data_IF_297496162265
#
_entry.id   IF_297496162265
#
_cell.length_a   1.000
_cell.length_b   1.000
_cell.length_c   1.000
_cell.angle_alpha   90.00
_cell.angle_beta   90.00
_cell.angle_gamma   90.00
#
_symmetry.space_group_name_H-M   'P 1'
#
loop_
_entity.id
_entity.type
_entity.pdbx_description
1 polymer ?
#
# COMPACT_ATOMS: atom_id res chain seq x y z
N UNK A 1 -37.61 -79.67 10.76
CA UNK A 1 -36.85 -79.33 12.01
C UNK A 1 -35.05 -79.56 11.77
N UNK A 2 -34.64 -78.91 12.58
CA UNK A 2 -33.04 -78.45 12.22
C UNK A 2 -32.48 -77.98 10.96
N UNK A 3 -31.74 -77.12 10.68
CA UNK A 3 -30.97 -76.23 11.75
C UNK A 3 -30.05 -75.28 10.47
N UNK A 4 -30.65 -74.08 10.72
CA UNK A 4 -29.44 -72.56 9.97
C UNK A 4 -27.93 -72.81 10.15
N UNK A 5 -27.32 -72.78 8.80
CA UNK A 5 -25.93 -72.19 9.58
C UNK A 5 -25.44 -71.04 8.46
N UNK A 6 -25.30 -69.63 9.26
CA UNK A 6 -25.53 -68.20 9.16
C UNK A 6 -23.61 -68.26 9.10
N UNK A 7 -23.08 -67.96 7.74
CA UNK A 7 -21.73 -67.68 7.86
C UNK A 7 -21.78 -65.76 8.69
N UNK A 8 -21.03 -65.72 9.31
CA UNK A 8 -20.30 -64.71 10.03
C UNK A 8 -19.60 -63.99 8.87
N UNK A 9 -19.89 -62.26 8.66
CA UNK A 9 -19.36 -61.97 7.82
C UNK A 9 -18.61 -60.88 8.96
N UNK A 10 -17.29 -60.83 8.44
CA UNK A 10 -16.09 -59.86 9.89
C UNK A 10 -16.01 -58.81 8.99
N UNK A 11 -17.29 -57.56 9.36
CA UNK A 11 -16.78 -56.50 9.06
C UNK A 11 -15.40 -55.93 9.88
N UNK A 12 -14.25 -55.43 9.54
CA UNK A 12 -13.46 -54.58 9.42
C UNK A 12 -14.12 -53.17 9.71
N UNK A 13 -13.59 -52.09 10.81
CA UNK A 13 -13.44 -50.84 11.20
C UNK A 13 -12.84 -50.26 10.20
N UNK A 14 -13.25 -49.39 8.61
CA UNK A 14 -12.45 -49.01 7.95
C UNK A 14 -12.31 -47.58 9.14
N UNK A 15 -10.88 -47.36 9.80
CA UNK A 15 -10.73 -46.02 10.98
C UNK A 15 -10.39 -45.09 10.23
N UNK A 16 -11.48 -44.36 10.16
CA UNK A 16 -12.22 -42.92 9.72
C UNK A 16 -11.94 -41.72 10.47
N UNK A 17 -10.72 -41.85 11.32
CA UNK A 17 -9.78 -40.83 12.43
C UNK A 17 -8.95 -39.76 11.57
N UNK A 18 -8.86 -39.72 10.33
CA UNK A 18 -8.28 -38.50 10.06
C UNK A 18 -8.89 -37.04 9.24
N UNK A 19 -10.02 -37.06 9.38
CA UNK A 19 -10.53 -36.35 8.56
C UNK A 19 -11.25 -35.21 9.79
N UNK A 20 -12.10 -35.29 10.56
CA UNK A 20 -12.61 -34.27 11.48
C UNK A 20 -11.67 -33.37 12.05
N UNK A 21 -10.41 -34.03 12.07
CA UNK A 21 -9.26 -33.45 13.23
C UNK A 21 -8.47 -32.57 12.15
N UNK A 22 -8.09 -32.80 10.79
CA UNK A 22 -8.04 -31.72 10.00
C UNK A 22 -8.90 -30.59 9.40
N UNK A 23 -9.90 -31.04 9.55
CA UNK A 23 -11.04 -29.60 9.15
C UNK A 23 -11.49 -28.71 10.59
N UNK A 24 -11.45 -29.54 11.88
CA UNK A 24 -11.02 -28.27 12.77
C UNK A 24 -10.01 -27.84 13.14
N UNK A 25 -9.08 -28.01 12.76
CA UNK A 25 -7.59 -27.33 12.75
C UNK A 25 -7.82 -26.63 11.78
N UNK A 26 -8.22 -26.93 10.45
CA UNK A 26 -7.96 -25.85 9.25
C UNK A 26 -9.24 -25.21 9.58
N UNK A 27 -10.24 -24.93 10.14
CA UNK A 27 -11.52 -24.09 10.60
C UNK A 27 -10.82 -22.99 11.36
N UNK A 28 -10.04 -23.82 12.56
CA UNK A 28 -9.42 -22.96 13.56
C UNK A 28 -8.69 -21.99 12.57
N UNK A 29 -7.48 -22.63 11.87
CA UNK A 29 -6.66 -21.68 10.96
C UNK A 29 -7.38 -20.55 10.70
N UNK A 30 -8.43 -21.05 9.85
CA UNK A 30 -8.80 -19.79 9.53
C UNK A 30 -9.87 -18.68 10.13
N UNK A 31 -10.81 -18.91 11.25
CA UNK A 31 -11.09 -17.79 11.94
C UNK A 31 -10.16 -17.32 12.95
N UNK A 32 -8.95 -17.67 13.06
CA UNK A 32 -7.76 -17.02 13.77
C UNK A 32 -7.20 -16.30 12.93
N UNK A 33 -7.19 -16.43 11.29
CA UNK A 33 -6.80 -15.37 10.04
C UNK A 33 -8.05 -14.62 9.69
N UNK A 34 -8.96 -14.53 9.92
CA UNK A 34 -9.98 -13.81 10.21
C UNK A 34 -9.84 -13.04 11.28
N UNK A 35 -9.95 -12.99 12.24
CA UNK A 35 -9.42 -12.38 13.52
C UNK A 35 -8.27 -11.39 13.56
N UNK A 36 -7.20 -12.09 12.79
CA UNK A 36 -5.96 -11.20 12.76
C UNK A 36 -6.20 -9.78 11.48
N UNK A 37 -7.35 -10.39 10.28
CA UNK A 37 -6.92 -9.17 9.36
C UNK A 37 -8.10 -8.38 9.83
N UNK A 38 -8.79 -8.66 11.15
CA UNK A 38 -9.67 -7.02 11.50
C UNK A 38 -9.28 -6.63 12.58
N UNK A 39 -8.17 -7.12 13.23
CA UNK A 39 -7.30 -6.46 14.20
C UNK A 39 -6.68 -5.38 12.91
N UNK A 40 -5.83 -6.10 12.43
CA UNK A 40 -5.16 -5.13 11.03
C UNK A 40 -6.09 -4.34 10.94
N UNK A 41 -7.78 -4.43 10.35
CA UNK A 41 -7.87 -3.25 9.77
C UNK A 41 -8.45 -2.28 10.79
N UNK A 42 -9.09 -2.43 12.33
CA UNK A 42 -9.33 -1.63 13.58
C UNK A 42 -7.74 -1.00 13.64
N UNK A 43 -7.11 -1.67 13.59
CA UNK A 43 -5.55 -0.80 13.79
C UNK A 43 -5.15 0.26 12.53
N UNK A 44 -5.11 0.15 11.70
CA UNK A 44 -5.21 0.88 10.52
C UNK A 44 -6.06 2.39 10.60
N UNK A 45 -7.14 1.68 10.58
CA UNK A 45 -8.59 2.96 10.64
C UNK A 45 -8.49 3.92 11.56
N UNK A 46 -7.35 4.04 12.32
CA UNK A 46 -6.79 4.55 13.80
C UNK A 46 -6.38 6.06 13.04
N UNK A 47 -5.58 5.94 12.24
CA UNK A 47 -5.12 6.85 11.66
C UNK A 47 -3.41 7.03 12.67
N UNK A 48 -3.48 6.13 12.30
CA UNK A 48 -1.83 5.64 13.10
C UNK A 48 -0.42 6.08 12.78
N UNK A 49 -0.58 7.34 11.84
CA UNK A 49 0.44 8.26 11.35
C UNK A 49 1.72 7.96 10.61
N UNK A 50 2.77 8.52 11.07
CA UNK A 50 3.88 9.00 10.50
C UNK A 50 5.00 8.62 11.03
N UNK A 51 6.16 7.63 10.51
CA UNK A 51 7.51 7.58 11.80
C UNK A 51 8.71 8.09 10.61
N UNK A 52 9.17 9.39 11.09
CA UNK A 52 10.50 9.28 9.93
C UNK A 52 10.03 9.17 8.73
N UNK A 53 8.84 10.45 8.25
CA UNK A 53 8.38 10.32 6.93
C UNK A 53 7.93 9.42 6.15
N UNK A 54 7.78 7.96 7.06
CA UNK A 54 6.83 6.65 6.61
C UNK A 54 5.63 6.75 6.97
N UNK A 55 4.80 6.29 6.02
CA UNK A 55 3.35 6.46 6.26
C UNK A 55 3.52 4.83 7.14
N UNK A 56 2.89 5.00 8.87
CA UNK A 56 3.28 3.93 9.11
C UNK A 56 1.78 2.50 9.12
N UNK A 57 0.82 3.09 8.52
CA UNK A 57 -0.49 1.82 7.79
C UNK A 57 0.05 1.34 6.50
N UNK A 58 0.69 1.91 5.88
CA UNK A 58 1.08 1.35 4.32
C UNK A 58 2.41 -0.20 4.56
N UNK A 59 3.28 0.44 5.96
CA UNK A 59 4.44 -0.36 6.25
C UNK A 59 3.61 -1.97 7.34
N UNK A 60 2.79 -1.60 7.79
CA UNK A 60 2.30 -2.14 8.26
C UNK A 60 1.24 -3.88 7.94
N UNK A 61 0.72 -2.83 7.27
CA UNK A 61 -0.52 -3.82 5.92
C UNK A 61 0.73 -4.76 5.20
N UNK A 62 1.64 -3.99 4.64
CA UNK A 62 2.52 -4.56 3.59
C UNK A 62 3.37 -6.05 4.76
N UNK A 63 3.92 -5.78 6.17
CA UNK A 63 4.64 -6.48 6.76
C UNK A 63 3.44 -7.85 7.12
N UNK A 64 2.02 -7.38 7.05
CA UNK A 64 1.35 -8.67 7.52
C UNK A 64 0.85 -9.24 6.36
N UNK A 65 1.10 -8.62 4.73
CA UNK A 65 0.87 -9.41 3.48
C UNK A 65 1.45 -10.38 3.88
N UNK A 66 3.22 -9.75 3.93
CA UNK A 66 4.18 -11.24 3.45
C UNK A 66 4.09 -12.04 4.60
N UNK A 67 3.80 -11.44 5.70
CA UNK A 67 3.67 -12.49 6.47
C UNK A 67 2.76 -13.83 6.84
N UNK A 68 1.47 -13.41 6.10
CA UNK A 68 0.62 -14.38 5.63
C UNK A 68 1.16 -15.31 4.05
N UNK A 69 2.30 -14.73 3.41
CA UNK A 69 1.92 -14.75 2.14
C UNK A 69 0.78 -14.95 1.50
N UNK A 70 0.20 -13.68 1.13
CA UNK A 70 -0.96 -13.49 0.61
C UNK A 70 -0.48 -13.02 -0.70
N UNK A 71 0.38 -13.08 -1.15
CA UNK A 71 1.04 -12.55 -2.56
C UNK A 71 1.05 -13.96 -2.86
N UNK A 72 1.44 -15.16 -2.80
CA UNK A 72 1.47 -16.40 -3.40
C UNK A 72 -0.26 -17.57 -3.32
N UNK A 73 -1.14 -16.10 -2.56
CA UNK A 73 -2.16 -17.26 -2.31
C UNK A 73 -3.16 -17.32 -3.58
N UNK A 74 -3.41 -18.79 -3.62
CA UNK A 74 -4.85 -19.01 -4.95
C UNK A 74 -5.98 -18.21 -4.30
N UNK A 75 -6.19 -18.13 -3.46
CA UNK A 75 -7.19 -17.20 -2.44
C UNK A 75 -7.37 -17.01 -1.22
N UNK A 76 -7.51 -15.38 -1.10
CA UNK A 76 -7.68 -14.82 -0.02
C UNK A 76 -8.68 -13.83 -0.15
N UNK A 77 -8.90 -13.32 1.04
CA UNK A 77 -10.10 -12.54 1.36
C UNK A 77 -9.66 -11.29 1.97
N UNK A 78 -8.26 -11.33 2.28
CA UNK A 78 -7.13 -10.18 3.04
C UNK A 78 -7.40 -9.18 1.68
N UNK A 79 -7.27 -8.87 0.49
CA UNK A 79 -7.26 -8.10 0.02
C UNK A 79 -8.78 -7.27 -0.21
N UNK A 80 -9.70 -8.38 -0.39
CA UNK A 80 -11.00 -7.47 -0.46
C UNK A 80 -11.14 -6.43 1.08
N UNK A 81 -10.91 -7.35 2.05
CA UNK A 81 -11.38 -6.41 3.48
C UNK A 81 -10.02 -5.29 3.32
N UNK A 82 -9.32 -5.16 2.62
CA UNK A 82 -8.29 -3.77 2.80
C UNK A 82 -9.04 -3.07 1.49
N UNK A 83 -9.28 -3.71 0.79
CA UNK A 83 -10.14 -2.57 -0.94
C UNK A 83 -11.12 -1.91 0.40
N UNK A 84 -12.34 -2.33 0.74
CA UNK A 84 -13.23 -1.89 1.66
C UNK A 84 -12.81 -1.01 2.44
N UNK A 85 -11.78 -1.06 3.57
CA UNK A 85 -11.38 -0.35 4.06
C UNK A 85 -10.86 0.93 3.60
N UNK A 86 -10.19 0.73 2.76
CA UNK A 86 -9.55 2.16 1.92
C UNK A 86 -10.67 2.19 1.71
N UNK A 87 -11.36 1.34 0.80
CA UNK A 87 -12.79 2.56 0.26
C UNK A 87 -13.63 3.13 1.04
N UNK A 88 -14.15 2.74 2.35
CA UNK A 88 -14.51 3.48 3.14
C UNK A 88 -13.74 4.64 3.99
N UNK A 89 -12.48 4.46 4.31
CA UNK A 89 -11.73 5.66 4.49
C UNK A 89 -11.59 6.69 3.42
N UNK A 90 -11.88 6.54 2.48
CA UNK A 90 -11.80 7.87 1.51
C UNK A 90 -13.24 8.13 1.14
N UNK A 91 -14.70 7.99 1.85
CA UNK A 91 -15.80 8.66 1.21
C UNK A 91 -16.06 9.62 1.47
N UNK A 92 -15.23 10.29 2.70
CA UNK A 92 -15.18 11.61 3.35
C UNK A 92 -14.16 12.29 2.21
N UNK A 93 -14.63 13.01 1.16
CA UNK A 93 -13.98 13.68 0.03
C UNK A 93 -13.49 14.85 0.29
N UNK A 94 -14.31 15.64 1.54
CA UNK A 94 -13.97 16.69 1.42
C UNK A 94 -12.83 17.33 2.79
N UNK A 95 -12.32 15.95 3.52
CA UNK A 95 -11.37 15.88 4.50
C UNK A 95 -9.74 16.00 3.73
N UNK A 96 -9.11 17.06 3.00
CA UNK A 96 -8.17 17.20 2.78
C UNK A 96 -6.81 16.15 3.46
N UNK A 97 -7.02 16.86 4.62
CA UNK A 97 -5.72 16.02 5.50
C UNK A 97 -6.30 14.50 5.49
N UNK A 98 -7.46 14.07 5.03
CA UNK A 98 -7.46 12.18 5.79
C UNK A 98 -7.09 11.64 3.93
N UNK A 99 -7.75 12.71 2.64
CA UNK A 99 -7.00 12.15 1.29
C UNK A 99 -5.32 12.13 1.33
N UNK A 100 -4.64 13.21 1.98
CA UNK A 100 -3.73 13.23 1.92
C UNK A 100 -3.06 12.14 2.46
N UNK A 101 -3.40 12.04 3.76
CA UNK A 101 -3.08 10.24 4.23
C UNK A 101 -3.08 9.80 3.89
N UNK A 102 -3.96 9.10 3.36
CA UNK A 102 -4.29 7.92 2.54
C UNK A 102 -3.57 8.69 1.28
N UNK A 103 -3.55 9.25 0.34
CA UNK A 103 -2.61 8.94 -0.54
C UNK A 103 -1.47 8.72 -0.34
N UNK A 104 -0.70 9.50 0.60
CA UNK A 104 0.75 8.97 0.79
C UNK A 104 0.74 7.18 1.54
N UNK A 105 -0.14 6.67 2.28
CA UNK A 105 -0.16 5.17 2.60
C UNK A 105 -0.40 4.54 1.40
N UNK A 106 -1.38 4.64 0.39
CA UNK A 106 -1.76 4.05 -0.56
C UNK A 106 -1.05 3.99 -1.84
N UNK A 107 -0.03 4.99 -2.29
CA UNK A 107 1.26 5.16 -3.04
C UNK A 107 2.21 4.23 -2.60
N UNK A 108 2.94 4.41 -1.15
CA UNK A 108 3.94 3.45 -0.22
C UNK A 108 3.75 1.98 -0.27
N UNK A 109 2.36 1.53 -0.29
CA UNK A 109 1.86 0.54 -0.42
C UNK A 109 1.72 0.17 -1.65
N UNK A 110 1.54 0.70 -2.96
CA UNK A 110 1.29 0.19 -4.19
C UNK A 110 3.30 0.14 -5.07
N UNK A 111 3.79 1.21 -4.25
CA UNK A 111 5.38 1.19 -3.89
C UNK A 111 6.08 -0.25 -3.32
N UNK A 112 5.54 -0.78 -2.24
CA UNK A 112 6.44 -1.96 -1.85
C UNK A 112 5.67 -3.16 -2.32
N UNK A 113 4.48 -3.02 -2.94
CA UNK A 113 3.89 -4.21 -3.76
C UNK A 113 4.77 -4.18 -5.07
N UNK A 114 5.15 -2.90 -5.85
CA UNK A 114 5.78 -3.47 -7.07
C UNK A 114 7.42 -3.42 -7.07
N UNK A 115 7.71 -3.29 -5.95
CA UNK A 115 8.90 -3.63 -5.44
C UNK A 115 9.42 -5.18 -5.41
N UNK A 116 8.31 -5.97 -4.67
CA UNK A 116 8.06 -7.34 -3.71
C UNK A 116 6.99 -8.36 -5.20
N UNK A 117 6.65 -7.53 -6.27
CA UNK A 117 6.06 -8.59 -7.13
C UNK A 117 6.55 -8.92 -8.18
N UNK A 118 7.68 -9.97 -9.09
CA UNK A 118 8.03 -9.66 -10.22
C UNK A 118 6.75 -9.28 -11.04
N UNK A 119 7.30 -8.38 -12.32
CA UNK A 119 6.74 -8.15 -13.36
C UNK A 119 6.26 -9.12 -14.39
N UNK A 120 5.58 -9.49 -14.25
CA UNK A 120 5.01 -11.08 -15.84
C UNK A 120 4.60 -10.79 -16.95
N UNK A 121 5.47 -8.96 -17.47
CA UNK A 121 5.70 -8.48 -18.58
C UNK A 121 6.63 -7.77 -18.37
N UNK A 122 8.04 -7.78 -18.48
CA UNK A 122 9.46 -7.72 -19.76
C UNK A 122 10.31 -8.49 -19.26
N UNK A 123 10.41 -8.93 -20.62
CA UNK A 123 11.91 -9.27 -20.70
C UNK A 123 13.04 -8.70 -19.96
N UNK A 124 13.42 -8.69 -19.07
CA UNK A 124 14.93 -8.68 -18.47
C UNK A 124 15.61 -9.70 -19.63
N UNK A 125 15.88 -8.29 -21.06
CA UNK A 125 17.18 -8.90 -21.40
C UNK A 125 17.66 -8.20 -21.05
N UNK A 126 18.74 -8.43 -19.29
CA UNK A 126 19.80 -8.00 -18.81
C UNK A 126 20.44 -9.61 -19.40
N UNK A 127 21.57 -9.61 -20.14
CA UNK A 127 22.04 -11.04 -19.86
C UNK A 127 22.70 -11.23 -18.37
N UNK A 128 22.01 -12.24 -17.56
CA UNK A 128 22.27 -12.78 -16.21
C UNK A 128 23.39 -13.44 -17.13
N UNK A 129 24.97 -13.14 -16.44
CA UNK A 129 26.16 -13.93 -16.63
C UNK A 129 25.73 -15.06 -16.29
N UNK A 130 25.29 -16.15 -16.49
CA UNK A 130 25.36 -17.51 -15.71
C UNK A 130 26.66 -18.00 -15.29
N UNK A 131 26.85 -18.49 -14.07
CA UNK A 131 28.31 -18.66 -13.58
C UNK A 131 28.71 -20.17 -14.71
N UNK A 132 29.93 -19.85 -15.60
CA UNK A 132 30.58 -21.27 -16.18
C UNK A 132 30.63 -22.21 -15.14
N UNK A 133 29.76 -24.12 -15.61
CA UNK A 133 30.07 -24.93 -14.79
C UNK A 133 31.64 -25.27 -15.18
N UNK A 134 31.80 -25.63 -13.77
CA UNK A 134 33.13 -26.26 -13.75
C UNK A 134 33.00 -27.57 -13.93
N UNK A 135 33.79 -28.02 -15.19
CA UNK A 135 33.98 -29.31 -15.64
C UNK A 135 35.80 -29.34 -16.08
N UNK A 136 36.42 -30.28 -15.09
CA UNK A 136 37.09 -30.64 -15.48
C UNK A 136 38.72 -30.70 -15.39
N UNK A 137 39.60 -30.90 -13.81
CA UNK A 137 41.09 -32.10 -14.11
C UNK A 137 41.71 -31.52 -15.48
N UNK A 138 42.94 -30.38 -14.85
CA UNK A 138 44.05 -30.79 -14.98
C UNK A 138 45.25 -29.29 -15.33
N UNK A 139 45.86 -28.84 -14.14
CA UNK A 139 47.24 -28.51 -14.39
C UNK A 139 47.46 -26.95 -14.56
N UNK A 140 48.33 -26.40 -13.66
CA UNK A 140 49.40 -25.66 -13.98
C UNK A 140 49.22 -24.18 -13.59
N UNK A 141 50.46 -23.55 -12.93
CA UNK A 141 50.26 -22.31 -12.69
C UNK A 141 50.80 -21.70 -13.43
N UNK A 142 50.34 -19.66 -13.65
CA UNK A 142 51.28 -18.93 -14.02
C UNK A 142 50.41 -17.85 -13.37
N UNK A 143 51.25 -17.10 -12.73
CA UNK A 143 50.71 -15.71 -11.97
C UNK A 143 50.85 -14.69 -12.89
N UNK A 144 50.26 -13.47 -12.92
CA UNK A 144 49.38 -12.59 -14.02
C UNK A 144 48.63 -11.71 -13.10
N UNK A 145 48.65 -10.75 -12.92
CA UNK A 145 48.07 -9.17 -12.21
C UNK A 145 46.76 -8.81 -12.27
N UNK A 146 45.86 -8.97 -11.44
CA UNK A 146 45.25 -8.18 -11.70
C UNK A 146 44.22 -7.47 -10.25
N UNK A 147 44.56 -5.97 -10.50
CA UNK A 147 44.13 -4.64 -9.78
C UNK A 147 42.97 -5.13 -8.64
N UNK A 148 43.26 -4.42 -8.00
CA UNK A 148 42.54 -4.25 -6.72
C UNK A 148 41.49 -2.97 -7.07
N UNK A 149 40.03 -3.17 -7.13
CA UNK A 149 39.01 -2.04 -6.90
C UNK A 149 39.09 -2.18 -5.21
N UNK A 150 39.65 -1.47 -4.28
CA UNK A 150 39.06 -0.77 -2.98
C UNK A 150 38.24 -0.06 -2.66
N UNK A 151 37.02 -0.27 -2.21
CA UNK A 151 36.55 0.72 -1.15
C UNK A 151 35.33 1.46 -1.86
N UNK A 152 34.02 1.47 -1.70
CA UNK A 152 33.11 1.75 -1.01
C UNK A 152 31.83 1.53 -1.16
N UNK A 153 31.47 0.85 -0.96
CA UNK A 153 29.61 0.67 -0.52
C UNK A 153 29.37 0.33 0.55
N UNK A 154 28.90 1.23 1.60
CA UNK A 154 28.20 1.48 2.63
C UNK A 154 26.64 0.75 2.41
N UNK A 155 26.56 -0.54 2.61
CA UNK A 155 24.86 -1.01 2.47
C UNK A 155 23.93 0.32 3.11
N UNK A 156 23.44 1.08 2.55
CA UNK A 156 22.31 1.59 3.50
C UNK A 156 21.11 0.63 3.94
N UNK A 157 20.55 0.77 5.05
CA UNK A 157 19.81 -0.22 5.66
C UNK A 157 18.91 -1.06 4.47
N UNK A 158 19.16 -2.41 4.03
CA UNK A 158 18.50 -3.10 3.02
C UNK A 158 17.51 -2.81 3.76
N UNK A 159 16.03 -2.55 3.43
CA UNK A 159 14.99 -3.38 3.19
C UNK A 159 15.13 -4.20 2.65
N UNK A 160 14.57 -5.14 3.62
CA UNK A 160 15.57 -6.57 3.30
C UNK A 160 14.96 -7.27 1.70
N UNK A 161 15.92 -7.42 0.97
CA UNK A 161 15.78 -7.72 -0.70
C UNK A 161 14.97 -8.55 -0.76
N UNK A 162 13.75 -8.51 -0.35
CA UNK A 162 12.45 -9.10 -1.09
C UNK A 162 12.22 -10.28 -2.35
N UNK A 163 12.93 -10.95 -2.30
CA UNK A 163 12.92 -12.00 -3.29
C UNK A 163 11.69 -12.00 -3.85
N UNK A 164 11.60 -10.83 -4.98
CA UNK A 164 10.33 -11.01 -5.72
C UNK A 164 9.66 -12.24 -6.12
N UNK A 165 8.75 -12.14 -5.80
CA UNK A 165 7.69 -13.06 -5.49
C UNK A 165 6.80 -13.01 -6.94
N UNK A 166 6.58 -14.29 -7.30
CA UNK A 166 5.67 -14.84 -8.12
C UNK A 166 4.02 -14.96 -7.64
N UNK A 167 3.44 -13.15 -7.81
CA UNK A 167 1.94 -12.80 -7.89
C UNK A 167 1.21 -13.56 -8.31
N UNK A 168 0.15 -13.89 -7.50
CA UNK A 168 -1.54 -14.50 -7.86
C UNK A 168 -2.25 -13.73 -7.87
N UNK A 169 -3.41 -13.99 -8.77
CA UNK A 169 -4.37 -13.48 -9.74
C UNK A 169 -4.97 -12.28 -8.20
N UNK A 170 -5.35 -12.90 -6.97
CA UNK A 170 -5.69 -11.83 -6.24
C UNK A 170 -4.80 -10.60 -5.82
N UNK A 171 -3.63 -10.96 -5.76
CA UNK A 171 -2.65 -9.52 -5.51
C UNK A 171 -2.52 -8.90 -6.59
N UNK A 172 -3.16 -8.90 -7.57
CA UNK A 172 -2.52 -8.50 -9.10
C UNK A 172 -3.73 -7.54 -9.09
N UNK A 173 -5.25 -8.15 -9.16
CA UNK A 173 -6.26 -7.29 -9.11
C UNK A 173 -5.95 -6.33 -7.97
N UNK A 174 -5.57 -6.67 -6.44
CA UNK A 174 -5.49 -5.87 -5.33
C UNK A 174 -4.37 -4.85 -6.03
N UNK A 175 -3.52 -5.24 -6.61
CA UNK A 175 -2.17 -3.82 -7.19
C UNK A 175 -2.63 -2.80 -8.31
N UNK A 176 -3.65 -3.36 -8.61
CA UNK A 176 -5.01 -2.69 -9.93
C UNK A 176 -5.66 -1.63 -8.88
N UNK A 177 -6.33 -2.03 -8.04
CA UNK A 177 -7.02 -1.30 -7.70
C UNK A 177 -6.34 -0.36 -6.22
N UNK A 178 -5.49 -0.58 -5.90
CA UNK A 178 -4.77 0.48 -5.35
C UNK A 178 -4.01 1.02 -6.04
N UNK A 179 -3.52 1.41 -7.40
CA UNK A 179 -3.80 2.20 -8.63
C UNK A 179 -4.81 3.26 -8.53
N UNK A 180 -6.14 2.65 -9.36
CA UNK A 180 -7.19 3.44 -9.18
C UNK A 180 -7.54 4.51 -7.84
N UNK A 181 -7.55 3.89 -6.64
CA UNK A 181 -7.35 4.83 -5.47
C UNK A 181 -6.31 5.50 -5.17
N UNK A 182 -5.05 5.57 -5.51
CA UNK A 182 -4.22 6.54 -5.59
C UNK A 182 -4.53 7.74 -6.95
N UNK A 183 -5.03 7.14 -8.05
CA UNK A 183 -5.36 7.86 -9.34
C UNK A 183 -6.94 9.03 -8.82
N UNK A 184 -7.60 8.20 -8.05
CA UNK A 184 -9.06 9.10 -7.64
C UNK A 184 -8.86 10.09 -6.13
N UNK A 185 -7.96 9.54 -5.64
CA UNK A 185 -7.31 10.53 -4.50
C UNK A 185 -6.79 11.59 -4.65
N UNK A 186 -5.98 11.53 -5.54
CA UNK A 186 -5.15 12.52 -6.04
C UNK A 186 -6.09 13.30 -6.88
N UNK A 187 -7.18 12.76 -7.90
CA UNK A 187 -8.25 13.68 -8.38
C UNK A 187 -8.90 14.38 -7.14
N UNK A 188 -9.29 14.16 -6.40
CA UNK A 188 -9.90 14.63 -5.14
C UNK A 188 -9.81 15.86 -4.75
N UNK A 189 -8.11 15.55 -4.13
CA UNK A 189 -7.16 16.56 -3.61
C UNK A 189 -6.98 18.27 -4.51
N UNK A 190 -6.96 17.90 -5.67
CA UNK A 190 -6.60 18.29 -7.14
C UNK A 190 -7.73 19.29 -7.58
N UNK A 191 -8.96 18.45 -7.79
CA UNK A 191 -10.33 19.39 -7.66
C UNK A 191 -11.13 20.43 -6.44
N UNK A 192 -9.99 19.82 -4.79
CA UNK A 192 -10.60 20.48 -4.16
C UNK A 192 -9.99 21.69 -3.76
N UNK A 193 -8.22 21.74 -4.32
CA UNK A 193 -7.40 22.68 -4.27
C UNK A 193 -8.05 23.83 -5.47
N UNK A 194 -8.11 23.17 -6.14
CA UNK A 194 -8.79 24.25 -7.65
C UNK A 194 -9.66 24.85 -7.10
N UNK A 195 -10.97 24.15 -6.34
CA UNK A 195 -12.03 24.96 -5.90
C UNK A 195 -11.90 26.32 -4.43
N UNK A 196 -11.08 25.67 -3.71
CA UNK A 196 -10.45 26.84 -2.90
C UNK A 196 -9.64 27.73 -2.93
N UNK A 197 -8.46 27.68 -4.19
CA UNK A 197 -8.29 28.85 -5.15
C UNK A 197 -8.93 29.29 -5.88
N UNK A 198 -9.63 29.06 -6.57
CA UNK A 198 -10.67 29.60 -7.28
C UNK A 198 -11.79 30.32 -6.11
N UNK A 199 -12.24 30.45 -5.13
CA UNK A 199 -13.30 30.81 -4.21
C UNK A 199 -12.00 32.13 -3.99
N UNK A 200 -10.79 32.17 -2.86
CA UNK A 200 -10.25 32.86 -2.88
C UNK A 200 -9.64 33.97 -4.23
N UNK A 201 -8.98 33.40 -5.21
CA UNK A 201 -9.08 34.02 -6.88
C UNK A 201 -10.36 35.22 -6.63
N UNK A 202 -11.77 35.03 -6.64
CA UNK A 202 -12.82 35.48 -6.50
C UNK A 202 -12.68 36.65 -5.47
N UNK A 203 -12.12 35.94 -4.74
CA UNK A 203 -12.41 37.19 -3.25
C UNK A 203 -11.46 38.55 -3.54
N UNK A 204 -10.32 37.97 -4.14
CA UNK A 204 -8.97 39.05 -4.37
C UNK A 204 -9.70 39.75 -5.64
N UNK A 205 -10.23 39.65 -6.71
CA UNK A 205 -11.06 39.97 -7.61
C UNK A 205 -12.13 41.27 -7.19
N UNK A 206 -12.34 40.66 -6.13
CA UNK A 206 -14.47 41.51 -5.86
C UNK A 206 -13.70 42.43 -4.95
N UNK A 207 -12.36 42.14 -4.20
CA UNK A 207 -12.14 43.45 -3.12
C UNK A 207 -12.28 44.70 -3.75
N UNK A 208 -12.83 45.62 -2.70
CA UNK A 208 -12.99 46.79 -3.80
C UNK A 208 -11.74 47.90 -3.86
N UNK A 209 -11.45 47.66 -4.90
CA UNK A 209 -10.10 49.00 -5.87
C UNK A 209 -10.56 50.17 -4.81
N UNK A 210 -10.01 50.31 -3.98
CA UNK A 210 -9.49 51.79 -3.46
C UNK A 210 -8.96 52.82 -4.60
N UNK A 211 -9.31 53.31 -5.67
CA UNK A 211 -9.12 54.77 -6.55
C UNK A 211 -10.53 54.84 -7.43
N UNK A 212 -11.16 55.50 -7.17
CA UNK A 212 -10.70 57.26 -6.73
C UNK A 212 -11.82 57.88 -6.81
N UNK A 213 -11.57 58.80 -5.87
CA UNK A 213 -11.95 59.74 -5.12
C UNK A 213 -14.13 60.15 -5.46
N UNK A 214 -14.93 59.48 -4.53
CA UNK A 214 -16.43 60.39 -3.92
C UNK A 214 -16.10 60.11 -2.57
N UNK A 215 -16.31 61.73 -2.30
CA UNK A 215 -16.58 61.96 -1.00
C UNK A 215 -17.79 61.49 -0.57
N UNK A 216 -18.33 60.26 0.46
CA UNK A 216 -19.92 60.55 1.08
C UNK A 216 -19.37 59.26 2.20
N UNK A 217 -20.17 60.25 3.47
CA UNK A 217 -19.75 59.53 4.76
C UNK A 217 -20.60 57.89 5.01
N UNK A 218 -19.62 57.64 6.02
CA UNK A 218 -20.57 56.39 6.71
C UNK A 218 -20.75 55.22 6.00
N UNK A 219 -19.82 54.07 5.85
CA UNK A 219 -20.22 52.55 7.26
C UNK A 219 -18.60 51.77 6.78
N UNK A 220 -18.66 52.05 7.83
CA UNK A 220 -17.54 50.42 8.06
C UNK A 220 -17.04 49.69 7.24
N UNK A 221 -15.18 50.27 6.79
CA UNK A 221 -14.44 49.22 6.88
C UNK A 221 -14.34 48.05 6.78
N UNK A 222 -15.02 46.87 6.50
CA UNK A 222 -14.80 45.70 6.55
C UNK A 222 -13.37 45.03 6.84
N UNK A 223 -12.88 44.34 7.49
CA UNK A 223 -11.68 44.00 8.48
C UNK A 223 -10.50 43.34 7.10
N UNK A 224 -11.05 42.96 5.60
CA UNK A 224 -10.28 42.33 5.31
C UNK A 224 -9.51 43.07 3.92
N UNK A 225 -8.22 43.40 4.39
CA UNK A 225 -7.41 43.60 3.56
C UNK A 225 -6.94 43.30 2.17
N UNK A 226 -7.07 43.53 1.38
CA UNK A 226 -6.40 42.80 -0.19
C UNK A 226 -5.34 41.47 0.29
N UNK A 227 -4.49 42.21 0.97
CA UNK A 227 -3.06 41.37 1.49
C UNK A 227 -3.17 40.24 2.29
N UNK A 228 -4.41 40.21 3.28
CA UNK A 228 -5.12 39.26 3.70
C UNK A 228 -5.43 38.16 3.11
N UNK A 229 -6.00 38.39 2.28
CA UNK A 229 -6.62 37.55 0.88
C UNK A 229 -5.36 37.06 0.31
N UNK A 230 -4.63 37.87 0.10
CA UNK A 230 -2.75 36.81 -0.57
C UNK A 230 -2.30 35.93 0.57
N UNK A 231 -2.52 36.55 1.76
CA UNK A 231 -2.19 35.73 2.45
C UNK A 231 -2.84 34.29 2.91
N UNK A 232 -3.60 34.51 2.73
CA UNK A 232 -4.59 32.81 2.91
C UNK A 232 -4.24 31.79 1.50
N UNK A 233 -3.87 32.30 0.43
CA UNK A 233 -3.67 31.55 -0.53
C UNK A 233 -2.65 30.98 -0.95
N UNK A 234 -1.07 32.49 -0.19
CA UNK A 234 0.12 31.70 -0.03
C UNK A 234 -0.10 30.44 1.06
N UNK A 235 -1.06 30.64 2.02
CA UNK A 235 -1.15 29.41 3.34
C UNK A 235 -1.89 28.26 2.54
N UNK A 236 -2.68 28.43 1.80
CA UNK A 236 -2.73 26.98 0.98
C UNK A 236 -2.13 26.90 0.33
N UNK A 237 -1.72 27.34 -0.62
CA UNK A 237 -0.37 26.86 -1.07
C UNK A 237 0.91 26.44 -0.26
N UNK A 238 1.38 26.45 0.77
CA UNK A 238 2.04 26.58 1.63
C UNK A 238 1.88 25.03 1.99
N UNK A 239 0.40 24.46 2.71
CA UNK A 239 0.28 23.39 2.58
C UNK A 239 0.43 22.29 2.02
N UNK A 240 0.75 22.44 0.61
CA UNK A 240 0.78 21.30 -0.47
C UNK A 240 2.04 20.84 -0.04
N UNK A 241 3.36 21.09 -0.06
CA UNK A 241 4.52 20.74 0.38
C UNK A 241 4.29 19.86 1.82
N UNK A 242 3.55 20.54 2.76
CA UNK A 242 3.39 19.42 4.07
C UNK A 242 2.62 18.19 4.23
N UNK A 243 2.13 18.32 3.18
CA UNK A 243 1.36 16.67 2.76
C UNK A 243 2.27 15.97 2.06
N UNK A 244 3.64 16.31 1.72
CA UNK A 244 4.83 15.59 1.08
C UNK A 244 5.71 15.27 2.13
N UNK A 245 5.67 15.56 3.22
CA UNK A 245 6.90 15.81 3.96
C UNK A 245 7.01 15.76 5.24
N UNK A 246 5.75 14.93 5.47
CA UNK A 246 6.11 14.40 6.80
C UNK A 246 5.71 12.54 7.40
#
# INVERSE_FOLDING_TARGET
GVKEQKSAESVTPVKMFGTESDSKLRRSYIERQHENVDALVNCVMKNIGFHHGKPVAAFTIYKCLLHWKSFEAERTSVFDRLIQMIGSAIENQDDNDLMAYWLSNTSALLFLLQQSLKSGGASDTTPVKKPPNPTSLFGRMTMGFRSSPSSANLPAPALEVVKKVEAKYPALLFKQQLTAYVEKIYGILRDNLKKELASLLSLCIQAPRTSKGVLRSGRSFGKDSPMGHWQSIIESLNTLPMYFER
#
